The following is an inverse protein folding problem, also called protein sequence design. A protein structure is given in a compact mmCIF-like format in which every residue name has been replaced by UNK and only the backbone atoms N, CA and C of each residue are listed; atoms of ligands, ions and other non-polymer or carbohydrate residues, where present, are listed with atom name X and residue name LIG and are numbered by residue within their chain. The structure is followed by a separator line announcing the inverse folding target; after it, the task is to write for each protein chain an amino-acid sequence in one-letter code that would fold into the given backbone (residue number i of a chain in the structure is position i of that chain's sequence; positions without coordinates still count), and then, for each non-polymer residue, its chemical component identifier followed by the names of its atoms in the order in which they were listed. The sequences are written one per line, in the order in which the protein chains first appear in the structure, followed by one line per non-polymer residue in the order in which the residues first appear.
data_IF_584922810950
#
_entry.id   IF_584922810950
#
_cell.length_a   1.000
_cell.length_b   1.000
_cell.length_c   1.000
_cell.angle_alpha   90.00
_cell.angle_beta   90.00
_cell.angle_gamma   90.00
#
_symmetry.space_group_name_H-M   'P 1'
#
loop_
_entity.id
_entity.type
_entity.pdbx_description
1 polymer ?
#
# COMPACT_ATOMS: atom_id res chain seq x y z
N UNK A 1 -15.30 -15.66 -49.42
CA UNK A 1 -16.35 -14.73 -48.67
C UNK A 1 -15.35 -13.19 -48.23
N UNK A 2 -15.70 -12.19 -48.96
CA UNK A 2 -14.65 -10.78 -48.85
C UNK A 2 -14.76 -10.50 -48.00
N UNK A 3 -13.12 -9.93 -48.04
CA UNK A 3 -12.53 -8.84 -46.70
C UNK A 3 -13.12 -7.68 -46.84
N UNK A 4 -14.18 -7.21 -47.53
CA UNK A 4 -14.91 -5.95 -47.96
C UNK A 4 -15.76 -5.25 -46.97
N UNK A 5 -16.52 -6.27 -46.10
CA UNK A 5 -17.58 -5.82 -45.47
C UNK A 5 -17.23 -5.51 -43.93
N UNK A 6 -16.26 -5.27 -43.06
CA UNK A 6 -15.55 -5.48 -42.02
C UNK A 6 -15.62 -4.13 -41.76
N UNK A 7 -15.54 -2.67 -42.71
CA UNK A 7 -14.71 -1.53 -42.70
C UNK A 7 -16.36 -0.36 -42.55
N UNK A 8 -17.23 -0.67 -42.33
CA UNK A 8 -18.18 0.03 -42.83
C UNK A 8 -19.13 0.13 -41.47
N UNK A 9 -19.00 -0.45 -40.36
CA UNK A 9 -19.45 -0.50 -39.13
C UNK A 9 -18.76 0.58 -37.48
N UNK A 10 -18.16 1.35 -38.26
CA UNK A 10 -17.25 2.11 -37.04
C UNK A 10 -17.09 3.78 -37.43
N UNK A 11 -18.37 4.07 -38.23
CA UNK A 11 -18.26 5.49 -38.82
C UNK A 11 -19.91 6.03 -38.57
N UNK A 12 -20.26 5.64 -37.20
CA UNK A 12 -21.68 6.25 -36.79
C UNK A 12 -21.73 6.10 -35.25
N UNK A 13 -21.04 6.89 -34.55
CA UNK A 13 -21.95 7.49 -33.17
C UNK A 13 -20.58 8.61 -32.56
N UNK A 14 -21.00 9.47 -33.12
CA UNK A 14 -20.63 11.06 -32.50
C UNK A 14 -20.97 12.17 -32.93
N UNK A 15 -22.69 11.55 -32.59
CA UNK A 15 -23.32 13.02 -32.16
C UNK A 15 -24.02 13.59 -30.82
N UNK A 16 -23.66 14.67 -29.92
CA UNK A 16 -24.00 15.95 -29.38
C UNK A 16 -24.86 15.32 -28.63
N UNK A 17 -24.54 15.34 -26.96
CA UNK A 17 -25.58 15.83 -26.18
C UNK A 17 -24.51 16.59 -25.04
N UNK A 18 -25.10 17.97 -25.46
CA UNK A 18 -24.67 19.15 -24.19
C UNK A 18 -26.02 19.15 -23.60
N UNK A 19 -25.90 19.03 -22.24
CA UNK A 19 -26.69 18.77 -21.15
C UNK A 19 -26.50 20.60 -20.39
N UNK A 20 -27.11 21.54 -20.14
CA UNK A 20 -26.74 22.28 -19.55
C UNK A 20 -27.13 22.27 -17.53
N UNK A 21 -26.77 21.87 -16.85
CA UNK A 21 -26.75 22.15 -15.68
C UNK A 21 -27.69 23.35 -15.30
N UNK A 22 -29.02 23.49 -15.13
CA UNK A 22 -29.35 24.54 -13.79
C UNK A 22 -29.35 24.15 -13.00
N UNK A 23 -29.33 25.13 -11.96
CA UNK A 23 -29.16 25.29 -10.51
C UNK A 23 -30.35 24.81 -9.75
N UNK A 24 -30.62 24.13 -9.41
CA UNK A 24 -31.66 24.06 -8.03
C UNK A 24 -31.77 24.44 -6.81
N UNK A 25 -32.08 25.82 -6.86
CA UNK A 25 -32.83 26.07 -5.36
C UNK A 25 -33.25 25.52 -4.31
N UNK A 26 -32.54 25.27 -3.44
CA UNK A 26 -33.71 24.57 -2.42
C UNK A 26 -34.29 25.48 -1.72
N UNK A 27 -35.21 24.92 -0.41
CA UNK A 27 -36.37 26.41 -0.19
C UNK A 27 -35.87 26.70 1.28
N UNK A 28 -35.95 27.98 1.99
CA UNK A 28 -35.50 28.47 2.98
C UNK A 28 -35.86 28.47 4.07
N UNK A 29 -35.76 27.56 5.27
CA UNK A 29 -36.07 27.29 6.46
C UNK A 29 -35.48 28.83 7.25
N UNK A 30 -36.81 28.86 7.82
CA UNK A 30 -36.88 30.02 8.54
C UNK A 30 -35.86 30.27 9.89
N UNK A 31 -35.70 30.75 10.24
CA UNK A 31 -34.50 31.42 11.63
C UNK A 31 -34.92 31.78 12.56
N UNK A 32 -35.34 30.29 13.47
CA UNK A 32 -35.69 31.08 15.01
C UNK A 32 -34.38 31.26 15.67
N UNK A 33 -35.11 32.69 16.07
CA UNK A 33 -33.79 33.31 17.39
C UNK A 33 -33.47 32.94 18.73
N UNK A 34 -32.38 32.32 19.08
CA UNK A 34 -32.05 32.46 20.06
C UNK A 34 -31.10 33.23 20.93
N UNK A 35 -31.20 33.08 22.16
CA UNK A 35 -30.84 34.60 22.89
C UNK A 35 -28.94 34.59 22.75
N UNK A 36 -29.18 36.20 23.09
CA UNK A 36 -27.71 36.58 23.28
C UNK A 36 -26.58 36.06 24.43
N UNK A 37 -25.65 35.41 24.30
CA UNK A 37 -24.95 35.36 25.57
C UNK A 37 -23.72 35.85 25.53
N UNK A 38 -23.59 36.83 26.95
CA UNK A 38 -22.59 38.09 27.31
C UNK A 38 -21.07 37.29 26.76
N UNK A 39 -20.39 38.73 25.96
CA UNK A 39 -19.02 38.40 25.96
C UNK A 39 -18.54 38.63 26.70
N UNK A 40 -17.61 37.97 27.30
CA UNK A 40 -16.30 37.97 28.49
C UNK A 40 -15.02 38.12 27.19
N UNK A 41 -14.50 38.95 27.09
CA UNK A 41 -13.39 38.90 26.48
C UNK A 41 -11.92 38.72 27.25
N UNK A 42 -11.98 37.59 26.67
CA UNK A 42 -10.49 36.45 27.01
C UNK A 42 -9.43 37.10 26.45
N UNK A 43 -8.42 37.90 26.74
CA UNK A 43 -7.20 38.34 26.19
C UNK A 43 -6.61 37.43 26.24
N UNK A 44 -6.03 36.97 24.54
CA UNK A 44 -5.45 36.45 24.10
C UNK A 44 -4.07 36.49 24.47
N UNK A 45 -3.29 36.40 25.14
CA UNK A 45 -1.74 36.19 24.88
C UNK A 45 -1.43 35.54 24.15
N UNK A 46 -0.25 36.36 23.31
CA UNK A 46 0.44 36.21 22.42
C UNK A 46 1.31 35.15 22.81
N UNK A 47 1.36 33.99 22.78
CA UNK A 47 2.57 32.96 22.44
C UNK A 47 4.04 33.50 22.00
N UNK A 48 4.89 33.74 22.32
CA UNK A 48 6.15 34.03 21.65
C UNK A 48 6.41 33.36 20.44
N UNK A 49 6.32 34.09 19.41
CA UNK A 49 6.66 33.57 18.00
C UNK A 49 8.17 32.69 18.29
N UNK A 50 8.40 31.54 18.51
CA UNK A 50 9.51 30.91 18.18
C UNK A 50 10.26 30.87 16.45
N UNK A 51 10.87 31.76 16.28
CA UNK A 51 11.34 31.67 15.36
C UNK A 51 12.94 30.30 15.03
N UNK A 52 11.86 29.39 14.68
CA UNK A 52 12.48 28.19 14.77
C UNK A 52 12.59 27.76 13.12
N UNK A 53 13.63 28.00 12.68
CA UNK A 53 13.77 27.50 11.25
C UNK A 53 13.51 26.05 11.67
N UNK A 54 12.00 25.44 10.58
CA UNK A 54 11.55 24.36 10.17
C UNK A 54 12.58 23.18 10.10
N UNK A 55 13.13 22.48 10.99
CA UNK A 55 14.24 21.27 11.35
C UNK A 55 13.50 20.59 9.95
N UNK A 56 14.58 20.13 9.20
CA UNK A 56 14.38 19.02 8.09
C UNK A 56 14.79 17.72 8.49
N UNK A 57 13.87 16.83 7.94
CA UNK A 57 14.32 15.51 8.73
C UNK A 57 14.83 15.00 7.19
N UNK A 58 15.82 13.88 7.69
CA UNK A 58 16.23 12.84 7.07
C UNK A 58 15.91 11.35 6.70
N UNK A 59 15.12 11.35 5.90
CA UNK A 59 14.43 9.79 6.14
C UNK A 59 15.25 9.04 4.78
N UNK A 60 14.53 7.88 5.14
CA UNK A 60 15.18 6.45 4.08
C UNK A 60 13.67 5.99 3.55
N UNK A 61 13.62 5.54 2.54
CA UNK A 61 12.67 4.83 1.51
C UNK A 61 13.38 3.33 1.41
N UNK A 62 13.13 2.55 2.33
CA UNK A 62 14.01 0.97 1.59
C UNK A 62 12.77 0.16 1.00
N UNK A 63 13.04 -0.50 0.27
CA UNK A 63 11.94 -1.41 -0.81
C UNK A 63 13.02 -2.33 -1.24
N UNK A 64 11.92 -3.54 -1.52
CA UNK A 64 12.40 -5.02 -2.57
C UNK A 64 12.96 -4.28 -3.72
N UNK A 65 11.99 -4.19 -4.33
CA UNK A 65 13.11 -3.53 -5.56
C UNK A 65 11.78 -2.32 -6.82
N UNK A 66 12.75 -1.34 -7.02
CA UNK A 66 11.92 -0.41 -7.44
C UNK A 66 11.46 -0.57 -9.35
N UNK A 67 11.79 -1.93 -9.29
CA UNK A 67 11.18 -2.88 -11.00
C UNK A 67 9.44 -3.66 -10.55
N UNK A 68 9.26 -3.57 -9.15
CA UNK A 68 8.11 -3.46 -8.66
C UNK A 68 6.81 -2.14 -8.66
N UNK A 69 6.25 -2.07 -9.85
CA UNK A 69 5.57 -1.10 -10.22
C UNK A 69 4.50 -0.22 -8.91
N UNK A 70 4.43 -1.52 -7.70
CA UNK A 70 3.62 -0.58 -6.84
C UNK A 70 4.31 0.38 -5.83
N UNK A 71 5.78 -0.77 -5.64
CA UNK A 71 7.23 -0.10 -5.01
C UNK A 71 7.70 1.64 -5.81
N UNK A 72 7.88 1.48 -7.11
CA UNK A 72 7.71 2.31 -7.96
C UNK A 72 6.70 4.07 -7.70
N UNK A 73 5.32 3.08 -7.83
CA UNK A 73 4.33 4.45 -7.42
C UNK A 73 4.48 4.52 -5.98
N UNK A 74 4.72 3.87 -4.81
CA UNK A 74 4.68 4.15 -3.47
C UNK A 74 6.29 5.07 -3.16
N UNK A 75 7.33 4.60 -4.10
CA UNK A 75 8.27 6.16 -3.61
C UNK A 75 8.05 7.15 -4.55
N UNK A 76 7.28 7.49 -5.78
CA UNK A 76 7.08 8.42 -6.88
C UNK A 76 5.61 9.19 -5.68
N UNK A 77 5.04 8.70 -5.11
CA UNK A 77 4.13 9.50 -3.92
C UNK A 77 4.99 10.37 -2.73
N UNK A 78 6.19 9.18 -2.18
CA UNK A 78 6.72 9.72 -1.16
C UNK A 78 7.58 10.99 -1.67
N UNK A 79 8.49 10.84 -2.60
CA UNK A 79 9.19 12.21 -3.32
C UNK A 79 8.16 13.03 -3.27
N UNK A 80 7.14 13.24 -4.06
CA UNK A 80 6.10 14.18 -4.14
C UNK A 80 5.92 14.91 -2.81
N UNK A 81 5.59 14.46 -1.73
CA UNK A 81 5.17 14.63 -0.74
C UNK A 81 6.21 14.87 0.59
N UNK A 82 7.30 14.36 0.11
CA UNK A 82 8.16 14.35 1.54
C UNK A 82 8.70 15.97 1.61
N UNK A 83 8.64 16.61 1.11
CA UNK A 83 9.21 17.93 1.04
C UNK A 83 8.12 19.05 1.72
N UNK A 84 6.85 18.62 1.32
CA UNK A 84 5.81 19.38 1.80
C UNK A 84 5.63 19.40 3.78
N UNK A 85 6.16 18.07 3.59
CA UNK A 85 6.14 17.84 5.84
C UNK A 85 7.49 17.53 6.48
N UNK A 86 8.74 18.14 5.21
CA UNK A 86 9.62 19.14 5.85
C UNK A 86 10.72 17.73 5.94
N UNK A 87 10.56 16.59 5.05
CA UNK A 87 11.68 15.82 4.94
C UNK A 87 12.26 15.67 3.75
N UNK A 88 13.87 15.15 3.75
CA UNK A 88 14.70 14.76 2.80
C UNK A 88 14.84 13.07 2.73
N UNK A 89 14.44 12.71 1.64
CA UNK A 89 14.44 11.18 1.44
C UNK A 89 15.16 10.69 0.28
N UNK A 90 15.85 9.82 1.01
CA UNK A 90 16.84 8.98 -0.14
C UNK A 90 16.09 7.51 -0.11
N UNK A 91 16.01 7.02 -1.06
CA UNK A 91 15.92 5.26 -1.83
C UNK A 91 16.81 4.54 -1.84
N UNK A 92 16.58 2.97 -1.16
CA UNK A 92 17.35 2.25 -0.80
C UNK A 92 16.84 0.87 -1.95
N UNK A 93 17.58 0.32 -2.17
CA UNK A 93 16.81 -1.18 -3.01
C UNK A 93 17.80 -2.19 -2.23
N UNK A 94 16.55 -3.14 -2.19
CA UNK A 94 17.36 -4.65 -1.38
C UNK A 94 17.29 -5.53 -2.77
N UNK A 95 16.80 -5.38 -4.22
CA UNK A 95 17.10 -6.36 -5.08
C UNK A 95 16.24 -7.81 -4.53
N UNK A 96 15.10 -7.41 -3.83
CA UNK A 96 14.40 -8.49 -3.13
C UNK A 96 15.31 -9.80 -2.44
N UNK A 97 16.56 -8.82 -1.84
CA UNK A 97 17.37 -9.58 -0.76
C UNK A 97 17.35 -8.97 0.64
N UNK A 98 16.48 -9.16 1.80
CA UNK A 98 16.55 -8.81 2.86
C UNK A 98 18.12 -8.73 3.33
N UNK A 99 19.06 -8.95 3.00
CA UNK A 99 20.20 -8.98 3.34
C UNK A 99 20.92 -7.49 3.24
N UNK A 100 20.30 -7.41 1.80
CA UNK A 100 20.51 -5.88 1.38
C UNK A 100 19.82 -4.75 2.23
N UNK A 101 18.62 -4.74 2.44
CA UNK A 101 17.68 -4.22 3.11
C UNK A 101 17.78 -3.75 4.31
N UNK A 102 18.72 -5.14 5.24
CA UNK A 102 19.63 -5.07 6.67
C UNK A 102 20.53 -3.88 6.38
N UNK A 103 21.52 -3.99 5.03
CA UNK A 103 22.55 -3.29 5.09
C UNK A 103 22.13 -1.60 5.13
N UNK A 104 21.10 -1.75 4.71
CA UNK A 104 20.66 -0.59 4.01
C UNK A 104 19.67 0.45 5.25
N UNK A 105 19.41 -0.67 6.63
CA UNK A 105 18.99 -0.28 7.80
C UNK A 105 20.12 0.60 8.46
N UNK A 106 21.23 -0.58 8.51
CA UNK A 106 23.04 -0.36 9.28
C UNK A 106 23.11 1.08 8.76
N UNK A 107 23.06 1.66 7.05
CA UNK A 107 23.40 2.35 6.78
C UNK A 107 22.61 3.71 6.97
N UNK A 108 21.51 3.60 7.12
CA UNK A 108 20.62 4.55 8.13
C UNK A 108 20.72 5.08 9.42
N UNK A 109 21.19 3.86 10.24
CA UNK A 109 21.69 4.05 11.60
C UNK A 109 23.27 4.85 11.51
N UNK A 110 23.86 4.54 11.01
CA UNK A 110 25.42 5.10 10.94
C UNK A 110 25.47 6.54 10.51
N UNK A 111 24.77 7.05 9.14
CA UNK A 111 24.46 8.20 9.08
C UNK A 111 23.62 9.13 9.69
N UNK A 112 22.72 8.86 10.58
CA UNK A 112 22.01 9.37 11.57
C UNK A 112 20.82 9.93 10.51
N UNK A 113 19.85 9.03 10.32
CA UNK A 113 18.76 9.33 10.10
C UNK A 113 17.62 9.30 10.75
N UNK A 114 16.31 10.69 10.28
CA UNK A 114 15.78 10.55 11.72
C UNK A 114 14.71 9.62 11.62
N UNK A 115 14.48 9.16 10.26
CA UNK A 115 13.17 8.26 10.24
C UNK A 115 13.28 6.93 8.76
N UNK A 116 12.86 5.74 9.08
CA UNK A 116 13.27 4.71 8.07
C UNK A 116 11.66 4.23 7.66
N UNK A 117 11.19 4.44 6.39
CA UNK A 117 10.16 4.00 6.17
C UNK A 117 10.72 2.35 5.33
N UNK A 118 9.76 1.45 5.48
CA UNK A 118 10.50 0.18 4.97
C UNK A 118 9.01 -0.70 4.69
N UNK A 119 9.27 -1.59 3.44
CA UNK A 119 8.96 -2.84 2.91
C UNK A 119 9.53 -4.01 2.66
N UNK A 120 9.55 -4.78 3.59
CA UNK A 120 10.92 -5.90 3.76
C UNK A 120 10.53 -6.48 2.80
N UNK A 121 11.56 -7.69 2.25
CA UNK A 121 11.57 -8.58 1.06
C UNK A 121 10.66 -10.17 2.26
N UNK A 122 11.49 -9.55 3.46
CA UNK A 122 11.30 -11.47 4.76
C UNK A 122 11.17 -10.75 5.42
N UNK A 123 9.46 -10.53 6.35
CA UNK A 123 8.88 -9.72 7.37
C UNK A 123 9.58 -10.40 8.76
N UNK A 124 10.35 -11.70 8.84
CA UNK A 124 10.77 -12.37 10.01
C UNK A 124 12.44 -11.84 9.56
N UNK A 125 12.93 -11.96 9.18
CA UNK A 125 14.74 -11.64 8.82
C UNK A 125 15.16 -10.37 9.13
N UNK A 126 14.32 -9.27 8.78
CA UNK A 126 14.93 -7.88 8.97
C UNK A 126 14.49 -7.49 10.73
N UNK A 127 13.99 -7.94 11.26
CA UNK A 127 13.23 -7.89 12.58
C UNK A 127 14.81 -7.40 13.74
N UNK A 128 15.65 -8.50 13.26
CA UNK A 128 17.02 -7.96 14.42
C UNK A 128 17.64 -6.16 13.65
N UNK A 129 17.29 -6.17 12.20
CA UNK A 129 18.16 -4.85 11.92
C UNK A 129 16.86 -3.33 12.36
N UNK A 130 15.84 -3.59 12.56
CA UNK A 130 14.66 -2.84 12.77
C UNK A 130 14.90 -2.82 14.41
N UNK A 131 15.16 -3.83 15.46
CA UNK A 131 15.47 -3.68 16.52
C UNK A 131 16.86 -2.60 16.76
N UNK A 132 17.98 -2.46 15.92
CA UNK A 132 18.87 -1.69 16.11
C UNK A 132 18.68 0.08 15.66
N UNK A 133 17.64 -0.09 14.53
CA UNK A 133 17.10 1.27 14.61
C UNK A 133 16.44 1.94 15.27
N UNK A 134 15.33 1.19 16.08
CA UNK A 134 14.66 1.77 17.34
C UNK A 134 15.78 1.64 18.29
N UNK A 135 16.91 1.03 18.87
CA UNK A 135 17.50 1.20 19.79
C UNK A 135 18.81 2.80 19.53
N UNK A 136 18.73 3.14 18.04
CA UNK A 136 19.47 4.09 17.66
C UNK A 136 18.46 5.05 17.55
N UNK A 137 17.43 5.24 18.07
CA UNK A 137 16.03 6.08 18.44
C UNK A 137 15.45 6.58 17.08
N UNK A 138 15.26 5.91 15.72
CA UNK A 138 14.72 6.22 14.59
C UNK A 138 13.51 5.70 14.61
N UNK A 139 13.04 6.72 14.09
CA UNK A 139 11.76 6.38 13.72
C UNK A 139 11.00 5.21 12.47
N UNK A 140 10.59 4.52 12.86
CA UNK A 140 10.66 3.12 11.65
C UNK A 140 9.40 2.91 11.76
N UNK A 141 8.85 3.36 10.30
CA UNK A 141 7.58 3.12 9.72
C UNK A 141 7.37 1.61 8.49
N UNK A 142 6.63 1.02 8.62
CA UNK A 142 6.34 0.04 7.85
C UNK A 142 5.14 0.87 7.44
N UNK A 143 5.24 0.22 5.79
CA UNK A 143 4.48 0.54 4.18
C UNK A 143 3.81 -0.88 3.97
N UNK A 144 2.82 -1.49 3.36
CA UNK A 144 2.14 -2.28 2.59
C UNK A 144 2.58 -3.76 3.09
N UNK A 145 3.77 -4.06 4.13
CA UNK A 145 3.44 -5.14 4.63
C UNK A 145 3.62 -4.86 6.11
N UNK A 146 3.53 -5.36 7.17
CA UNK A 146 3.50 -5.44 8.67
C UNK A 146 4.79 -6.83 9.23
N UNK A 147 5.21 -6.08 10.49
CA UNK A 147 5.62 -6.97 11.34
C UNK A 147 5.01 -8.43 11.72
N UNK A 148 5.61 -9.28 12.03
CA UNK A 148 4.72 -10.17 13.10
C UNK A 148 3.99 -9.90 14.46
N UNK A 149 3.10 -10.02 14.76
CA UNK A 149 2.31 -9.38 15.71
C UNK A 149 3.50 -9.34 16.91
N UNK A 150 4.03 -10.70 17.60
CA UNK A 150 5.26 -10.60 18.15
C UNK A 150 7.04 -9.58 18.39
N UNK A 151 6.47 -9.30 16.72
CA UNK A 151 7.39 -7.79 17.08
C UNK A 151 7.26 -7.00 16.43
N UNK A 152 5.89 -5.93 16.31
CA UNK A 152 5.03 -5.11 16.07
C UNK A 152 5.81 -3.85 16.88
N UNK A 153 6.30 -4.23 17.96
CA UNK A 153 7.08 -2.93 18.70
C UNK A 153 8.40 -2.57 18.40
N UNK A 154 9.00 -3.36 17.26
CA UNK A 154 9.64 -2.39 16.82
C UNK A 154 9.67 -1.45 15.78
N UNK A 155 8.30 -1.29 14.95
CA UNK A 155 7.79 -0.63 14.24
C UNK A 155 6.84 0.69 15.38
N UNK A 156 7.26 1.83 14.61
CA UNK A 156 6.12 2.81 15.34
C UNK A 156 5.15 2.94 14.36
N UNK A 157 4.62 2.93 13.47
CA UNK A 157 3.04 2.65 12.74
C UNK A 157 3.47 1.83 11.43
N UNK A 158 2.33 1.51 11.08
CA UNK A 158 2.05 0.92 10.08
C UNK A 158 1.36 1.39 8.92
N UNK A 159 1.11 1.84 7.31
CA UNK A 159 0.14 2.04 6.73
C UNK A 159 0.57 0.76 5.34
N UNK A 160 -1.05 -0.11 5.13
CA UNK A 160 -1.24 -0.79 4.55
C UNK A 160 -2.63 -1.23 4.16
N UNK A 161 -2.74 -2.19 3.66
CA UNK A 161 -4.11 -2.56 3.20
C UNK A 161 -4.38 -3.93 4.20
N UNK A 162 -5.13 -4.69 4.57
CA UNK A 162 -5.73 -6.22 5.34
C UNK A 162 -5.73 -6.88 4.24
N UNK A 163 -4.24 -7.59 4.01
CA UNK A 163 -3.80 -8.58 3.03
C UNK A 163 -5.05 -9.65 3.38
N UNK A 164 -5.18 -10.42 4.58
CA UNK A 164 -6.01 -11.29 5.03
C UNK A 164 -7.59 -11.19 4.15
N UNK A 165 -7.80 -10.08 4.55
CA UNK A 165 -9.68 -9.78 3.84
C UNK A 165 -9.35 -9.47 2.47
N UNK A 166 -8.31 -9.30 1.64
CA UNK A 166 -8.37 -9.11 0.80
C UNK A 166 -7.81 -10.76 -0.27
N UNK A 167 -7.51 -11.44 0.63
CA UNK A 167 -7.53 -12.99 0.57
C UNK A 167 -8.69 -13.62 0.30
N UNK A 168 -9.57 -13.06 1.35
CA UNK A 168 -10.74 -13.46 1.49
C UNK A 168 -11.77 -12.96 0.65
N UNK A 169 -11.71 -11.83 0.13
CA UNK A 169 -12.94 -11.87 -0.89
C UNK A 169 -12.33 -12.05 -2.48
N UNK A 170 -11.19 -12.62 -2.64
CA UNK A 170 -10.92 -13.48 -3.26
C UNK A 170 -11.28 -14.53 -3.64
N UNK A 171 -11.09 -15.26 -2.19
CA UNK A 171 -10.88 -16.54 -2.59
C UNK A 171 -12.94 -16.61 -2.29
N UNK A 172 -13.68 -15.69 -2.13
CA UNK A 172 -15.03 -15.74 -1.94
C UNK A 172 -15.81 -15.12 -3.54
N UNK A 173 -14.58 -14.49 -4.02
CA UNK A 173 -15.10 -14.35 -5.44
C UNK A 173 -15.15 -15.65 -6.46
N UNK A 174 -14.11 -16.43 -5.92
CA UNK A 174 -13.95 -17.53 -6.75
C UNK A 174 -15.45 -18.66 -6.47
N UNK A 175 -15.74 -18.82 -4.94
CA UNK A 175 -16.85 -19.73 -4.65
C UNK A 175 -17.83 -19.10 -5.26
N UNK A 176 -17.98 -18.24 -5.60
CA UNK A 176 -19.82 -17.54 -5.96
C UNK A 176 -19.38 -17.27 -7.33
N UNK A 177 -18.03 -17.65 -8.37
CA UNK A 177 -18.26 -18.05 -9.68
C UNK A 177 -17.81 -19.60 -10.20
N UNK A 178 -17.90 -19.96 -9.13
CA UNK A 178 -17.54 -21.68 -9.28
C UNK A 178 -18.87 -22.29 -8.27
N UNK A 179 -20.11 -22.14 -8.13
CA UNK A 179 -20.96 -22.41 -7.29
C UNK A 179 -21.22 -24.73 -7.47
N UNK A 180 -20.73 -24.96 -8.90
CA UNK A 180 -20.77 -26.28 -8.55
C UNK A 180 -19.48 -27.16 -8.53
N UNK A 181 -18.02 -25.80 -8.00
CA UNK A 181 -16.84 -26.02 -7.87
C UNK A 181 -15.85 -26.05 -8.86
N UNK A 182 -14.77 -26.00 -8.76
CA UNK A 182 -13.60 -25.91 -10.11
C UNK A 182 -11.98 -26.33 -9.22
N UNK A 183 -11.24 -26.94 -9.97
CA UNK A 183 -9.76 -27.33 -9.65
C UNK A 183 -8.87 -26.10 -9.68
N UNK A 184 -7.98 -25.56 -8.89
CA UNK A 184 -7.34 -24.53 -9.20
C UNK A 184 -5.86 -24.37 -8.68
N UNK A 185 -5.34 -23.83 -9.54
CA UNK A 185 -3.70 -23.44 -9.02
C UNK A 185 -3.75 -22.05 -8.24
N UNK A 186 -2.53 -21.79 -7.00
CA UNK A 186 -2.48 -20.41 -6.87
C UNK A 186 -0.29 -20.32 -7.11
N UNK A 187 -0.83 -19.28 -7.78
CA UNK A 187 0.64 -18.79 -7.77
C UNK A 187 0.83 -17.45 -6.74
N UNK A 188 2.00 -17.58 -5.64
CA UNK A 188 1.74 -16.82 -4.71
C UNK A 188 3.23 -15.46 -5.13
N UNK A 189 2.75 -14.49 -4.39
CA UNK A 189 4.57 -13.48 -4.73
C UNK A 189 5.53 -14.22 -3.68
N UNK A 190 6.58 -12.97 -3.58
CA UNK A 190 7.56 -13.54 -3.17
C UNK A 190 7.21 -14.27 -1.81
N UNK A 191 7.99 -15.58 -1.25
CA UNK A 191 7.94 -16.24 -0.07
C UNK A 191 8.72 -15.45 0.47
N UNK A 192 8.31 -15.35 1.99
CA UNK A 192 8.28 -15.14 3.42
C UNK A 192 7.71 -12.99 3.09
N UNK A 193 7.26 -12.77 2.31
CA UNK A 193 6.72 -11.61 2.62
C UNK A 193 5.12 -11.42 3.03
N UNK A 194 5.25 -10.56 4.02
CA UNK A 194 3.32 -10.42 4.66
C UNK A 194 2.75 -10.88 3.93
N UNK A 195 2.24 -9.55 2.92
CA UNK A 195 1.13 -9.61 1.88
C UNK A 195 0.89 -11.13 1.29
N UNK A 196 1.94 -11.58 0.73
CA UNK A 196 1.86 -13.17 0.31
C UNK A 196 1.60 -13.96 1.07
N UNK A 197 1.77 -14.03 2.63
CA UNK A 197 1.50 -14.70 3.12
C UNK A 197 -0.27 -14.63 3.93
N UNK A 198 -0.24 -13.86 4.46
CA UNK A 198 -1.93 -13.02 4.46
C UNK A 198 -3.13 -13.28 3.24
N UNK A 199 -2.59 -12.77 1.97
CA UNK A 199 -3.44 -13.06 0.94
C UNK A 199 -3.76 -14.63 0.76
N UNK A 200 -2.80 -15.70 0.80
CA UNK A 200 -3.00 -17.00 0.55
C UNK A 200 -3.58 -17.67 1.83
N UNK A 201 -3.33 -17.35 3.04
CA UNK A 201 -4.32 -17.54 3.87
C UNK A 201 -5.63 -17.43 4.14
N UNK A 202 -6.36 -16.12 3.81
CA UNK A 202 -7.31 -15.66 3.47
C UNK A 202 -7.98 -15.98 2.50
N UNK A 203 -7.50 -16.42 1.60
CA UNK A 203 -8.25 -17.31 -0.07
C UNK A 203 -8.04 -18.32 0.39
N UNK A 204 -7.33 -19.38 0.99
CA UNK A 204 -7.26 -20.49 1.43
C UNK A 204 -8.73 -20.62 2.99
N UNK A 205 -8.42 -19.91 3.68
CA UNK A 205 -9.91 -19.74 4.74
C UNK A 205 -11.00 -19.43 3.82
N UNK A 206 -11.37 -18.74 2.91
CA UNK A 206 -12.12 -18.55 2.77
C UNK A 206 -12.93 -19.67 1.44
N UNK A 207 -12.38 -20.66 0.71
CA UNK A 207 -12.35 -21.67 0.11
C UNK A 207 -12.83 -22.76 0.90
N UNK A 208 -12.34 -22.95 2.01
CA UNK A 208 -12.57 -23.83 3.12
C UNK A 208 -13.40 -24.65 3.38
N UNK A 209 -14.40 -25.93 3.16
CA UNK A 209 -15.28 -26.65 3.27
C UNK A 209 -16.42 -26.28 1.92
N UNK A 210 -15.98 -25.74 0.73
CA UNK A 210 -16.33 -25.61 -0.60
C UNK A 210 -16.31 -26.34 -1.52
N UNK A 211 -16.56 -26.44 -2.41
CA UNK A 211 -16.29 -27.23 -3.52
C UNK A 211 -14.93 -26.88 -4.81
N UNK A 212 -14.21 -25.86 -4.13
CA UNK A 212 -12.84 -25.52 -4.67
C UNK A 212 -12.10 -26.15 -4.15
N UNK A 213 -11.18 -26.87 -5.08
CA UNK A 213 -9.81 -27.87 -4.64
C UNK A 213 -8.24 -26.97 -5.60
N UNK A 214 -7.94 -27.02 -4.50
CA UNK A 214 -6.33 -27.01 -4.38
C UNK A 214 -5.51 -27.47 -5.16
N UNK A 215 -5.11 -27.49 -6.09
CA UNK A 215 -4.45 -28.88 -6.71
C UNK A 215 -3.04 -28.23 -6.22
N UNK A 216 -2.12 -27.29 -6.30
CA UNK A 216 -0.61 -26.96 -6.18
C UNK A 216 -0.80 -25.72 -6.01
N UNK A 217 0.07 -25.03 -5.20
CA UNK A 217 1.10 -23.69 -5.05
C UNK A 217 2.16 -23.63 -4.84
N UNK A 218 2.49 -22.31 -5.75
CA UNK A 218 3.97 -22.14 -6.34
C UNK A 218 4.51 -20.81 -6.42
N UNK A 219 5.25 -20.32 -5.26
CA UNK A 219 6.06 -18.96 -5.37
C UNK A 219 6.63 -18.15 -6.21
N UNK A 220 6.30 -16.77 -6.65
CA UNK A 220 7.56 -16.32 -7.03
C UNK A 220 8.79 -16.15 -6.36
N UNK A 221 10.20 -16.02 -7.41
CA UNK A 221 11.50 -15.42 -6.39
C UNK A 221 11.37 -13.93 -6.03
N UNK A 222 9.93 -13.26 -6.85
CA UNK A 222 9.51 -11.63 -6.65
C UNK A 222 8.80 -11.38 -6.84
N UNK A 223 7.92 -10.21 -6.96
CA UNK A 223 6.81 -9.79 -7.84
C UNK A 223 7.03 -10.01 -8.95
N UNK A 224 7.69 -10.48 -9.53
CA UNK A 224 7.53 -10.30 -11.45
C UNK A 224 7.00 -11.06 -12.25
N UNK A 225 6.36 -10.47 -12.98
CA UNK A 225 5.28 -11.30 -13.46
C UNK A 225 5.72 -12.72 -14.96
N UNK A 226 6.99 -12.52 -14.55
CA UNK A 226 7.64 -13.02 -15.77
C UNK A 226 8.29 -14.22 -14.88
N UNK A 227 8.01 -14.50 -13.72
CA UNK A 227 7.77 -15.93 -12.80
C UNK A 227 6.91 -16.17 -13.03
N UNK A 228 5.71 -15.69 -12.41
CA UNK A 228 4.61 -15.73 -12.60
C UNK A 228 4.02 -16.78 -13.91
N UNK A 229 3.89 -16.13 -15.16
CA UNK A 229 4.25 -16.69 -16.45
C UNK A 229 5.07 -18.34 -16.45
N UNK A 230 6.34 -17.99 -16.13
CA UNK A 230 6.82 -19.48 -16.24
C UNK A 230 6.16 -20.55 -15.23
N UNK A 231 5.87 -19.99 -14.11
CA UNK A 231 5.06 -21.00 -13.40
C UNK A 231 3.64 -21.78 -13.67
N UNK A 232 3.20 -20.93 -14.52
CA UNK A 232 1.71 -20.93 -15.54
C UNK A 232 1.66 -22.00 -16.35
N UNK A 233 3.04 -21.63 -17.23
CA UNK A 233 3.40 -22.91 -17.95
C UNK A 233 4.03 -24.25 -17.46
N UNK A 234 4.37 -24.18 -16.09
CA UNK A 234 4.41 -25.57 -15.38
C UNK A 234 3.23 -26.17 -15.02
N UNK A 235 2.10 -25.72 -14.60
CA UNK A 235 1.23 -26.25 -14.46
C UNK A 235 0.02 -26.87 -15.14
#
# INVERSE_FOLDING_TARGET
MSKKILVLLLAFMMVVGVFACAPVTAPATEATEAPAADTAAAAATEAPAADTAAKTYKAAFITQALSNESQAYAWKQFQQYCGEYGFTMDVFEGQNDVQNEAKAVSTCIAQGYDAIFINPSDINAIVPSLMEAKDAGIVVGMFSSDLPKESQQYRDFFCGVDDTMAGQTGGQAFVDHFPDGATIVEIGGQAGHDAQIKRADGFRQAIEGTNITLLDSQNCSGWVTADAMAIMEDF
#
